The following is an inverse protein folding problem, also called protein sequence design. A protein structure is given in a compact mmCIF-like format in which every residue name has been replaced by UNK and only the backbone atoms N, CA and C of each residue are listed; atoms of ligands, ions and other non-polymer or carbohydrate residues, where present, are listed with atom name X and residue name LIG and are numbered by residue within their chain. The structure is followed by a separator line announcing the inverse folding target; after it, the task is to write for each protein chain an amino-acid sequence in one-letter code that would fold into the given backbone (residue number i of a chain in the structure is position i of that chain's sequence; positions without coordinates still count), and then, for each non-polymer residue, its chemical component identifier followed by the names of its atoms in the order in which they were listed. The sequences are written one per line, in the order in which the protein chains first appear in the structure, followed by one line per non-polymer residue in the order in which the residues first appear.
data_IF_124071403827
#
_entry.id   IF_124071403827
#
_cell.length_a   1.000
_cell.length_b   1.000
_cell.length_c   1.000
_cell.angle_alpha   90.00
_cell.angle_beta   90.00
_cell.angle_gamma   90.00
#
_symmetry.space_group_name_H-M   'P 1'
#
loop_
_entity.id
_entity.type
_entity.pdbx_description
1 polymer ?
#
# COMPACT_ATOMS: atom_id res chain seq x y z
N UNK A 1 -20.27 5.82 16.62
CA UNK A 1 -18.59 5.70 15.50
C UNK A 1 -18.51 4.49 15.27
N UNK A 2 -18.94 3.88 13.84
CA UNK A 2 -19.15 3.03 13.35
C UNK A 2 -17.59 2.80 12.49
N UNK A 3 -16.87 1.86 12.64
CA UNK A 3 -15.64 1.15 12.15
C UNK A 3 -15.93 0.18 11.57
N UNK A 4 -15.13 -0.66 10.06
CA UNK A 4 -15.32 -1.42 9.52
C UNK A 4 -13.33 -1.79 9.32
N UNK A 5 -13.07 -2.95 9.45
CA UNK A 5 -12.04 -3.75 9.33
C UNK A 5 -11.71 -5.14 9.44
N UNK A 6 -10.33 -5.57 9.57
CA UNK A 6 -10.53 -7.21 9.41
C UNK A 6 -10.28 -7.86 10.96
N UNK A 7 -10.65 -8.54 11.22
CA UNK A 7 -10.68 -9.31 12.70
C UNK A 7 -9.36 -10.00 12.30
N UNK A 8 -9.05 -11.13 11.31
CA UNK A 8 -8.45 -12.13 11.09
C UNK A 8 -8.19 -12.23 9.50
N UNK A 9 -6.75 -12.55 8.68
CA UNK A 9 -6.93 -12.85 7.46
C UNK A 9 -7.19 -14.39 7.19
N UNK A 10 -7.66 -14.90 6.20
CA UNK A 10 -7.52 -16.09 6.36
C UNK A 10 -6.06 -16.47 5.20
N UNK A 11 -5.65 -17.79 4.91
CA UNK A 11 -5.01 -17.95 4.33
C UNK A 11 -3.39 -17.69 4.91
N UNK A 12 -3.46 -16.69 5.48
CA UNK A 12 -1.99 -16.20 6.08
C UNK A 12 -1.01 -17.26 7.31
N UNK A 13 -0.27 -17.21 7.76
CA UNK A 13 0.60 -17.27 8.54
C UNK A 13 0.06 -16.51 9.77
N UNK A 14 -0.82 -16.79 11.03
CA UNK A 14 -1.02 -15.89 11.90
C UNK A 14 0.14 -16.15 13.40
N UNK A 15 0.82 -14.79 13.27
CA UNK A 15 1.71 -15.11 14.31
C UNK A 15 2.07 -15.54 15.54
N UNK A 16 2.49 -16.28 16.44
CA UNK A 16 2.51 -16.54 17.54
C UNK A 16 1.88 -14.97 18.51
N UNK A 17 1.27 -15.18 19.44
CA UNK A 17 0.66 -14.18 20.59
C UNK A 17 1.49 -13.54 21.39
N UNK A 18 2.79 -14.08 21.49
CA UNK A 18 4.00 -13.01 22.37
C UNK A 18 5.56 -14.41 21.91
N UNK A 19 6.79 -13.57 22.50
CA UNK A 19 7.88 -15.02 22.25
C UNK A 19 8.62 -14.45 21.03
N UNK A 20 9.71 -15.03 21.32
CA UNK A 20 10.77 -14.54 20.08
C UNK A 20 10.63 -15.16 18.87
N UNK A 21 9.44 -15.89 18.57
CA UNK A 21 9.44 -16.50 17.22
C UNK A 21 7.62 -14.86 16.66
N UNK A 22 7.29 -14.89 17.53
CA UNK A 22 6.55 -13.60 17.23
C UNK A 22 7.57 -12.71 16.64
N UNK A 23 8.09 -11.80 17.37
CA UNK A 23 9.11 -10.90 17.14
C UNK A 23 10.49 -10.71 15.73
N UNK A 24 10.83 -12.25 15.68
CA UNK A 24 11.12 -12.64 14.31
C UNK A 24 10.21 -12.48 13.27
N UNK A 25 9.22 -13.45 13.41
CA UNK A 25 8.10 -13.24 11.94
C UNK A 25 7.50 -11.36 11.63
N UNK A 26 7.18 -11.20 12.69
CA UNK A 26 6.79 -9.56 12.84
C UNK A 26 8.06 -8.78 11.87
N UNK A 27 9.05 -9.02 12.54
CA UNK A 27 9.98 -8.15 11.71
C UNK A 27 10.65 -8.49 10.57
N UNK A 28 10.69 -9.84 10.02
CA UNK A 28 10.49 -10.40 8.90
C UNK A 28 9.45 -9.80 7.82
N UNK A 29 8.62 -10.15 8.28
CA UNK A 29 7.06 -9.79 7.43
C UNK A 29 7.29 -8.01 7.33
N UNK A 30 7.83 -7.32 8.32
CA UNK A 30 7.77 -5.74 8.56
C UNK A 30 8.92 -5.47 7.32
N UNK A 31 9.92 -5.85 7.54
CA UNK A 31 11.48 -5.70 6.47
C UNK A 31 10.86 -6.20 4.72
N UNK A 32 10.13 -7.18 4.97
CA UNK A 32 9.61 -7.56 3.25
C UNK A 32 8.77 -6.46 2.79
N UNK A 33 7.74 -6.04 3.54
CA UNK A 33 6.91 -5.16 3.02
C UNK A 33 7.50 -3.54 2.62
N UNK A 34 8.49 -2.98 3.86
CA UNK A 34 9.50 -1.86 3.92
C UNK A 34 10.02 -1.83 2.43
N UNK A 35 10.88 -3.06 2.22
CA UNK A 35 11.59 -3.68 0.78
C UNK A 35 10.95 -3.05 -0.75
N UNK A 36 9.30 -4.12 -0.19
CA UNK A 36 8.46 -3.74 -1.08
C UNK A 36 7.87 -1.88 -1.82
N UNK A 37 7.61 -2.08 -0.83
CA UNK A 37 7.17 -0.13 -1.04
C UNK A 37 7.93 0.43 -1.39
N UNK A 38 9.21 0.18 -0.98
CA UNK A 38 10.32 1.21 -1.58
C UNK A 38 10.69 0.75 -2.74
N UNK A 39 10.87 -0.47 -3.33
CA UNK A 39 11.07 -0.69 -4.84
C UNK A 39 9.78 -0.16 -5.33
N UNK A 40 8.39 -0.09 -5.12
CA UNK A 40 7.48 0.43 -5.44
C UNK A 40 7.60 1.83 -5.93
N UNK A 41 7.55 2.20 -4.93
CA UNK A 41 8.20 3.96 -4.79
C UNK A 41 9.55 4.11 -5.37
N UNK A 42 10.11 3.74 -5.42
CA UNK A 42 11.23 4.01 -6.63
C UNK A 42 10.97 3.89 -8.22
N UNK A 43 9.74 2.70 -8.03
CA UNK A 43 9.44 2.69 -9.62
C UNK A 43 8.36 3.82 -10.02
N UNK A 44 7.64 4.27 -9.43
CA UNK A 44 6.91 5.67 -9.61
C UNK A 44 8.02 6.75 -9.91
N UNK A 45 9.00 7.20 -8.61
CA UNK A 45 9.85 7.99 -9.33
C UNK A 45 10.77 8.22 -10.80
N UNK A 46 11.47 6.81 -10.79
CA UNK A 46 11.63 5.86 -12.15
C UNK A 46 11.08 6.61 -13.72
N UNK A 47 9.43 6.24 -13.03
CA UNK A 47 8.41 6.72 -13.91
C UNK A 47 8.15 8.03 -14.42
N UNK A 48 8.57 8.80 -13.52
CA UNK A 48 8.22 10.56 -13.26
C UNK A 48 9.27 10.95 -14.33
N UNK A 49 10.52 10.54 -13.55
CA UNK A 49 11.93 11.15 -14.49
C UNK A 49 11.85 10.39 -15.69
N UNK A 50 12.29 9.16 -16.38
CA UNK A 50 12.34 8.53 -17.64
C UNK A 50 11.36 8.94 -17.97
N UNK A 51 9.66 8.78 -17.81
CA UNK A 51 8.74 8.72 -18.93
C UNK A 51 8.16 10.14 -19.41
N UNK A 52 8.55 10.66 -18.41
CA UNK A 52 7.69 12.51 -18.43
C UNK A 52 8.65 13.23 -18.32
N UNK A 53 9.98 13.19 -17.93
CA UNK A 53 11.01 14.26 -18.37
C UNK A 53 11.25 14.89 -16.94
N UNK A 54 10.47 14.68 -15.83
CA UNK A 54 10.17 15.42 -14.29
C UNK A 54 11.62 15.43 -14.28
N UNK A 55 12.32 16.33 -13.71
CA UNK A 55 13.09 16.00 -12.36
C UNK A 55 12.51 15.75 -11.36
N UNK A 56 13.43 14.74 -10.78
CA UNK A 56 12.71 14.29 -9.48
C UNK A 56 12.31 15.48 -8.08
N UNK A 57 13.74 15.84 -8.55
CA UNK A 57 13.94 17.09 -7.20
C UNK A 57 13.41 18.24 -7.52
N UNK A 58 12.24 18.49 -8.71
CA UNK A 58 11.15 19.27 -8.73
C UNK A 58 9.73 18.92 -8.13
N UNK A 59 9.69 17.24 -7.67
CA UNK A 59 8.69 16.89 -6.94
C UNK A 59 8.80 17.08 -5.70
N UNK A 60 7.56 18.39 -4.46
CA UNK A 60 7.81 18.47 -3.22
C UNK A 60 7.95 17.15 -2.52
N UNK A 61 9.44 16.97 -1.40
CA UNK A 61 8.81 15.99 -0.34
C UNK A 61 8.04 16.48 0.82
N UNK A 62 7.48 15.19 1.79
CA UNK A 62 6.93 15.68 3.14
C UNK A 62 7.76 16.36 3.64
N UNK A 63 9.17 15.67 3.66
CA UNK A 63 10.36 16.14 4.66
C UNK A 63 10.35 17.88 4.08
N UNK A 64 10.67 18.46 3.12
CA UNK A 64 11.14 19.54 2.34
C UNK A 64 9.52 20.35 2.79
N UNK A 65 8.31 20.08 2.40
CA UNK A 65 7.28 20.69 2.35
C UNK A 65 6.33 21.04 4.38
N UNK A 66 7.22 19.82 5.41
CA UNK A 66 7.42 20.30 6.62
C UNK A 66 8.49 21.36 7.30
N UNK A 67 9.09 21.03 6.80
CA UNK A 67 10.46 21.97 7.14
C UNK A 67 10.41 23.43 6.54
N UNK A 68 9.57 23.88 5.22
CA UNK A 68 9.18 25.08 5.17
C UNK A 68 7.97 25.53 5.66
N UNK A 69 7.21 24.74 6.33
CA UNK A 69 5.82 24.86 7.59
C UNK A 69 6.27 25.49 8.79
N UNK A 70 7.63 24.65 9.34
CA UNK A 70 8.06 25.11 9.72
C UNK A 70 8.77 26.79 10.01
N UNK A 71 9.90 26.33 8.86
CA UNK A 71 10.22 27.84 8.90
C UNK A 71 9.67 29.04 8.61
N UNK A 72 8.30 29.01 7.89
CA UNK A 72 7.44 30.33 7.71
C UNK A 72 6.48 30.42 8.97
N UNK A 73 6.55 29.38 10.46
CA UNK A 73 6.01 29.59 11.00
C UNK A 73 4.12 29.24 10.81
N UNK A 74 3.79 28.92 9.95
CA UNK A 74 2.42 28.28 9.64
C UNK A 74 2.21 27.13 10.78
N UNK A 75 1.53 27.44 11.92
CA UNK A 75 1.03 27.06 13.07
C UNK A 75 -0.38 26.28 13.09
N UNK A 76 -0.96 27.08 12.48
CA UNK A 76 -2.60 26.48 11.98
C UNK A 76 -3.13 25.48 10.75
N UNK A 77 -3.70 25.01 10.94
CA UNK A 77 -4.36 23.98 10.02
C UNK A 77 -4.84 24.49 9.09
N UNK A 78 -5.43 25.47 8.88
CA UNK A 78 -6.03 25.97 7.36
C UNK A 78 -4.44 26.72 6.53
N UNK A 79 -3.64 27.63 7.55
CA UNK A 79 -2.34 27.76 6.99
C UNK A 79 -1.46 27.01 6.19
N UNK A 80 -1.40 25.86 6.78
CA UNK A 80 -0.73 24.20 6.35
C UNK A 80 -1.16 24.21 5.06
N UNK A 81 -2.68 23.75 5.15
CA UNK A 81 -3.12 22.89 4.22
C UNK A 81 -3.24 24.06 2.78
N UNK A 82 -3.73 25.52 2.97
CA UNK A 82 -3.29 26.42 2.28
C UNK A 82 -2.18 26.55 1.42
N UNK A 83 -0.87 26.44 1.83
CA UNK A 83 0.48 26.11 1.33
C UNK A 83 0.50 25.00 1.05
N UNK A 84 0.73 23.72 1.62
CA UNK A 84 0.11 22.24 0.70
C UNK A 84 -0.33 22.51 -0.11
N UNK A 85 -1.76 22.55 -0.32
CA UNK A 85 -2.46 22.75 -1.64
C UNK A 85 -1.73 23.20 -2.79
N UNK A 86 -1.20 24.68 -2.58
CA UNK A 86 -0.73 25.65 -3.32
C UNK A 86 0.26 24.49 -4.07
N UNK A 87 1.53 24.47 -3.33
CA UNK A 87 2.88 23.55 -3.85
C UNK A 87 2.46 22.06 -4.31
N UNK A 88 1.81 21.45 -4.12
CA UNK A 88 1.32 20.33 -4.63
C UNK A 88 1.04 20.19 -5.97
N UNK A 89 -0.24 20.94 -5.42
CA UNK A 89 -1.52 21.30 -6.95
C UNK A 89 -0.39 21.69 -8.08
N UNK A 90 0.60 23.36 -7.81
CA UNK A 90 1.62 23.45 -8.89
C UNK A 90 2.77 21.87 -9.46
N UNK A 91 2.55 21.20 -8.78
CA UNK A 91 3.72 20.07 -8.67
C UNK A 91 2.86 19.17 -9.83
N UNK A 92 1.24 19.16 -9.03
CA UNK A 92 0.43 18.04 -10.39
C UNK A 92 0.06 18.39 -11.60
N UNK A 93 -0.05 19.98 -11.61
CA UNK A 93 -0.11 20.59 -13.03
C UNK A 93 1.31 20.49 -13.89
N UNK A 94 2.31 20.46 -13.20
CA UNK A 94 3.79 20.70 -14.18
C UNK A 94 3.53 19.06 -14.84
N UNK A 95 3.50 18.35 -14.17
CA UNK A 95 3.55 16.67 -14.15
C UNK A 95 2.15 16.28 -15.27
N UNK A 96 1.34 16.81 -15.31
CA UNK A 96 -0.05 15.87 -15.88
C UNK A 96 0.35 17.18 -17.93
N UNK A 97 0.82 17.87 -17.62
CA UNK A 97 1.12 19.11 -18.67
C UNK A 97 2.40 17.95 -19.28
N UNK A 98 3.65 17.67 -18.66
CA UNK A 98 4.61 16.76 -19.31
C UNK A 98 4.13 15.62 -19.81
N UNK A 99 3.39 14.54 -19.02
CA UNK A 99 2.49 14.14 -19.37
C UNK A 99 1.81 14.15 -20.64
N UNK A 100 1.15 15.52 -20.82
CA UNK A 100 -0.24 15.85 -21.94
C UNK A 100 0.39 15.95 -23.14
N UNK A 101 1.96 16.64 -23.05
CA UNK A 101 3.21 17.22 -23.95
C UNK A 101 4.13 15.42 -24.60
N UNK A 102 3.99 15.04 -23.76
CA UNK A 102 4.26 13.12 -24.54
C UNK A 102 3.22 13.03 -25.39
N UNK A 103 1.89 13.00 -25.32
CA UNK A 103 0.84 12.98 -25.54
C UNK A 103 0.43 13.11 -26.97
N UNK A 104 0.80 14.67 -27.42
CA UNK A 104 0.45 15.36 -28.52
C UNK A 104 1.58 14.46 -29.48
N UNK A 105 1.54 14.59 -30.93
CA UNK A 105 2.50 14.16 -31.40
C UNK A 105 2.92 15.93 -31.93
N UNK A 106 4.61 16.19 -31.65
CA UNK A 106 4.77 17.41 -31.88
C UNK A 106 4.07 18.12 -33.14
N UNK A 107 3.59 19.41 -32.45
CA UNK A 107 2.96 19.95 -33.53
C UNK A 107 4.17 20.19 -34.97
N UNK A 108 4.46 18.98 -35.83
CA UNK A 108 4.79 19.05 -37.16
C UNK A 108 3.66 20.03 -37.76
N UNK A 109 3.57 21.38 -38.32
CA UNK A 109 3.31 21.68 -38.75
C UNK A 109 4.01 21.20 -40.01
N UNK A 110 3.47 20.55 -40.95
CA UNK A 110 3.76 20.21 -42.53
C UNK A 110 3.09 21.25 -42.96
N UNK A 111 3.77 23.07 -42.96
CA UNK A 111 2.78 23.69 -43.97
C UNK A 111 2.96 22.66 -45.23
N UNK A 112 1.74 23.10 -46.22
CA UNK A 112 2.03 22.65 -47.35
C UNK A 112 3.67 22.82 -48.38
N UNK A 113 3.83 21.65 -48.52
CA UNK A 113 5.14 22.12 -49.56
C UNK A 113 5.32 23.70 -50.56
N UNK A 114 6.07 24.21 -50.16
CA UNK A 114 6.30 25.59 -50.83
C UNK A 114 7.43 25.48 -51.41
N UNK A 115 8.00 24.35 -52.32
CA UNK A 115 9.07 24.39 -53.02
C UNK A 115 8.94 22.90 -53.40
N UNK A 116 9.57 22.39 -54.83
CA UNK A 116 9.82 21.35 -55.22
C UNK A 116 11.20 20.46 -55.19
N UNK A 117 11.81 21.06 -53.97
CA UNK A 117 13.01 20.41 -53.30
C UNK A 117 13.58 19.98 -51.80
N UNK A 118 12.76 19.27 -51.86
CA UNK A 118 12.78 18.16 -50.58
C UNK A 118 14.37 17.37 -51.28
N UNK A 119 15.17 17.33 -50.37
CA UNK A 119 16.99 16.79 -50.22
C UNK A 119 16.56 15.95 -49.46
N UNK A 120 17.62 15.15 -50.27
CA UNK A 120 17.62 13.34 -49.54
C UNK A 120 17.80 13.53 -47.74
N UNK A 121 18.36 14.85 -46.97
CA UNK A 121 18.97 14.75 -45.80
C UNK A 121 17.53 15.33 -44.99
N UNK A 122 16.17 15.71 -45.78
CA UNK A 122 14.42 15.57 -45.62
C UNK A 122 13.79 14.55 -45.44
N UNK A 123 13.91 13.43 -46.53
CA UNK A 123 13.57 12.44 -46.42
C UNK A 123 14.50 11.04 -45.28
N UNK A 124 15.83 11.31 -45.10
CA UNK A 124 16.17 10.77 -44.16
C UNK A 124 15.87 11.42 -42.73
N UNK A 125 15.34 12.21 -42.63
CA UNK A 125 14.65 13.18 -40.90
C UNK A 125 13.31 12.47 -40.93
N UNK A 126 12.33 12.25 -42.24
CA UNK A 126 11.13 11.52 -42.04
C UNK A 126 11.51 10.39 -42.34
N UNK A 127 12.16 9.66 -43.09
CA UNK A 127 12.36 7.68 -42.27
C UNK A 127 12.97 7.73 -41.09
N UNK A 128 13.45 8.50 -40.42
CA UNK A 128 14.04 8.61 -38.64
C UNK A 128 12.58 8.74 -37.84
N UNK A 129 11.62 9.44 -38.18
CA UNK A 129 10.41 10.02 -37.63
C UNK A 129 9.63 8.22 -37.80
N UNK A 130 9.56 7.94 -38.53
CA UNK A 130 8.99 6.62 -39.40
C UNK A 130 9.26 5.15 -38.59
N UNK A 131 10.19 5.75 -37.42
CA UNK A 131 10.75 4.27 -36.58
C UNK A 131 9.90 3.84 -36.11
N UNK A 132 8.64 3.23 -36.41
CA UNK A 132 7.52 1.65 -36.04
C UNK A 132 6.91 2.76 -34.84
N UNK A 133 5.52 2.63 -34.73
CA UNK A 133 5.27 2.92 -33.50
C UNK A 133 5.08 1.28 -32.32
N UNK A 134 6.41 1.61 -31.43
CA UNK A 134 6.71 1.35 -30.40
C UNK A 134 5.28 1.35 -29.37
N UNK A 135 4.93 0.19 -29.91
CA UNK A 135 3.11 -0.15 -29.58
C UNK A 135 2.96 1.17 -27.98
N UNK A 136 2.05 2.27 -28.58
CA UNK A 136 2.24 3.24 -27.85
C UNK A 136 1.36 2.88 -26.95
N UNK A 137 1.42 2.57 -25.56
CA UNK A 137 1.14 2.07 -23.92
C UNK A 137 -0.01 2.84 -24.12
N UNK A 138 -1.30 2.76 -24.40
CA UNK A 138 -2.62 3.14 -23.62
C UNK A 138 -2.34 4.57 -23.08
N UNK A 139 -2.69 5.47 -22.87
CA UNK A 139 -1.85 6.91 -22.32
C UNK A 139 -2.85 7.18 -21.09
N UNK A 140 -4.19 6.78 -21.06
CA UNK A 140 -4.98 6.49 -19.71
C UNK A 140 -4.37 5.19 -18.65
N UNK A 141 -3.97 4.15 -19.40
CA UNK A 141 -3.25 3.69 -18.16
C UNK A 141 -2.19 4.16 -17.63
N UNK A 142 -1.39 5.07 -18.44
CA UNK A 142 -0.17 5.42 -17.47
C UNK A 142 -0.08 6.20 -16.48
N UNK A 143 -1.20 6.94 -16.40
CA UNK A 143 -1.09 7.75 -15.56
C UNK A 143 -1.74 6.65 -14.33
N UNK A 144 -3.40 6.09 -14.42
CA UNK A 144 -3.86 5.33 -13.66
C UNK A 144 -3.27 4.21 -12.96
N UNK A 145 -1.58 3.63 -14.11
CA UNK A 145 -0.83 2.59 -13.55
C UNK A 145 0.16 3.63 -12.47
N UNK A 146 0.65 4.61 -12.83
CA UNK A 146 1.55 5.23 -12.21
C UNK A 146 0.99 5.40 -10.15
N UNK A 147 -0.72 5.81 -10.47
CA UNK A 147 -1.17 5.38 -9.36
C UNK A 147 -1.23 4.69 -8.85
N UNK A 148 -1.88 4.11 -9.19
CA UNK A 148 -1.97 2.29 -8.77
C UNK A 148 -0.41 1.58 -7.91
N UNK A 149 0.23 1.73 -8.73
CA UNK A 149 1.87 1.58 -8.21
C UNK A 149 1.94 2.24 -7.10
N UNK A 150 1.88 3.55 -6.81
CA UNK A 150 1.69 4.73 -5.88
C UNK A 150 1.24 4.00 -4.45
N UNK A 151 -0.63 3.92 -4.93
CA UNK A 151 -1.09 3.11 -3.93
C UNK A 151 -0.77 2.03 -3.03
N UNK A 152 -0.47 1.28 -3.68
CA UNK A 152 0.24 -0.64 -3.66
C UNK A 152 1.45 0.16 -2.55
N UNK A 153 2.54 1.08 -2.74
CA UNK A 153 3.45 1.42 -2.22
C UNK A 153 2.83 1.49 -1.12
N UNK A 154 1.64 2.45 -1.02
CA UNK A 154 1.70 3.17 0.39
C UNK A 154 0.85 2.02 1.17
N UNK A 155 0.50 0.93 0.27
CA UNK A 155 -0.44 -0.21 1.45
C UNK A 155 0.58 -0.58 2.03
N UNK A 156 2.27 -1.68 1.26
CA UNK A 156 2.77 -1.61 1.17
C UNK A 156 4.01 -1.12 2.90
N UNK A 157 3.65 0.52 2.18
CA UNK A 157 4.53 1.21 3.70
C UNK A 157 3.61 1.19 4.95
N UNK A 158 2.41 0.98 4.89
CA UNK A 158 1.81 0.61 6.02
C UNK A 158 1.31 -0.41 6.66
N UNK A 159 1.64 -1.60 5.85
CA UNK A 159 1.79 -2.92 6.20
C UNK A 159 3.16 -3.32 7.11
N UNK A 160 4.32 -2.07 6.25
CA UNK A 160 5.87 -2.31 7.13
C UNK A 160 5.73 -2.08 8.72
N UNK A 161 4.94 -0.85 8.58
CA UNK A 161 5.18 0.30 9.60
C UNK A 161 4.26 -1.34 10.85
N UNK A 162 2.64 -1.55 10.28
CA UNK A 162 2.11 -2.36 11.17
C UNK A 162 2.86 -3.51 12.04
N UNK A 163 3.78 -4.11 11.25
CA UNK A 163 4.86 -4.92 11.56
C UNK A 163 5.91 -4.73 12.46
N UNK A 164 6.43 -3.47 12.22
CA UNK A 164 7.76 -2.69 12.64
C UNK A 164 7.40 -1.91 13.89
N UNK A 165 6.12 -2.40 14.23
CA UNK A 165 5.96 -1.03 15.07
C UNK A 165 6.28 -0.85 16.44
N UNK A 166 7.30 -2.21 17.21
CA UNK A 166 7.72 -2.23 18.31
C UNK A 166 9.15 -2.62 17.96
N UNK A 167 9.41 -2.54 16.63
CA UNK A 167 10.95 -2.64 16.04
C UNK A 167 12.12 -1.41 16.23
N UNK A 168 13.29 -1.53 16.22
CA UNK A 168 14.22 -0.46 15.90
C UNK A 168 13.98 0.33 14.50
N UNK A 169 13.07 -0.48 13.85
CA UNK A 169 12.64 0.36 12.59
C UNK A 169 11.33 0.89 12.37
N UNK A 170 10.78 0.78 13.39
CA UNK A 170 9.11 1.47 13.96
C UNK A 170 9.65 2.95 12.81
N UNK A 171 10.58 3.75 13.48
CA UNK A 171 10.62 5.06 13.10
C UNK A 171 11.11 5.16 11.52
N UNK A 172 11.75 4.70 11.49
CA UNK A 172 12.41 4.29 9.76
C UNK A 172 10.68 4.12 8.45
N UNK A 173 10.30 3.16 8.92
CA UNK A 173 8.66 2.52 8.57
C UNK A 173 7.69 3.43 8.50
N UNK A 174 7.77 4.71 9.63
CA UNK A 174 6.83 5.74 10.15
C UNK A 174 7.08 6.74 8.91
N UNK A 175 8.80 6.94 8.92
CA UNK A 175 9.20 8.26 7.61
C UNK A 175 8.80 7.93 6.63
N UNK A 176 8.85 6.81 6.30
CA UNK A 176 9.01 6.49 5.07
C UNK A 176 7.33 6.41 4.61
N UNK A 177 6.28 6.02 5.60
CA UNK A 177 5.05 5.07 5.04
C UNK A 177 4.25 7.35 4.95
N UNK A 178 4.85 8.26 6.04
CA UNK A 178 4.69 9.74 4.96
C UNK A 178 5.19 10.05 4.28
N UNK A 179 6.31 9.91 3.54
CA UNK A 179 6.87 9.95 2.09
C UNK A 179 6.02 9.49 0.99
N UNK A 180 5.44 8.59 1.19
CA UNK A 180 4.75 7.43 -0.27
C UNK A 180 3.43 8.22 0.14
N UNK A 181 2.73 8.38 1.02
CA UNK A 181 1.30 8.58 1.57
C UNK A 181 1.77 10.47 0.77
N UNK A 182 2.81 11.25 0.84
CA UNK A 182 2.35 12.60 0.51
C UNK A 182 2.91 12.54 -0.84
N UNK A 183 3.80 11.90 -1.69
CA UNK A 183 3.71 11.25 -2.81
C UNK A 183 2.08 11.12 -3.52
N UNK A 184 1.40 10.24 -3.18
CA UNK A 184 0.00 9.73 -3.06
C UNK A 184 -0.77 11.24 -2.98
N UNK A 185 -1.34 11.50 -2.27
CA UNK A 185 -1.98 12.99 -1.77
C UNK A 185 -1.43 13.77 -2.38
N UNK A 186 -0.63 14.33 -2.56
CA UNK A 186 0.14 15.04 -3.44
C UNK A 186 0.17 15.34 -4.89
N UNK A 187 0.02 14.10 -5.84
CA UNK A 187 -0.10 14.14 -7.02
C UNK A 187 -1.53 13.31 -6.99
N UNK A 188 -1.78 12.73 -6.67
CA UNK A 188 -3.16 12.18 -6.84
C UNK A 188 -4.53 12.60 -6.55
N UNK A 189 -4.29 12.80 -5.00
CA UNK A 189 -5.22 13.44 -4.40
C UNK A 189 -5.52 12.38 -3.11
N UNK A 190 -6.28 12.35 -2.19
CA UNK A 190 -7.00 11.76 -0.67
C UNK A 190 -8.75 12.27 -1.53
N UNK A 191 -9.04 11.36 -0.92
CA UNK A 191 -10.89 11.98 -0.71
C UNK A 191 -11.27 10.96 0.37
N UNK A 192 -12.33 11.61 1.03
CA UNK A 192 -12.94 10.89 1.93
C UNK A 192 -14.25 10.21 1.19
N UNK A 193 -14.09 9.20 0.94
CA UNK A 193 -15.15 8.38 1.26
C UNK A 193 -16.81 8.33 1.48
N UNK A 194 -17.58 8.70 0.45
CA UNK A 194 -18.89 9.22 1.18
C UNK A 194 -19.70 7.84 0.72
N UNK A 195 -20.16 6.97 1.91
CA UNK A 195 -21.04 5.82 1.27
C UNK A 195 -21.54 5.72 2.59
N UNK A 196 -23.40 4.57 2.31
CA UNK A 196 -24.19 4.40 3.63
C UNK A 196 -24.54 5.66 4.16
N UNK A 197 -24.75 6.71 3.60
CA UNK A 197 -25.25 7.97 4.45
C UNK A 197 -24.23 8.63 5.46
N UNK A 198 -22.87 8.56 4.94
CA UNK A 198 -22.04 8.74 6.31
C UNK A 198 -20.81 9.03 5.08
N UNK A 199 -20.04 9.59 5.64
CA UNK A 199 -18.15 9.85 5.64
C UNK A 199 -17.38 8.98 6.01
N UNK A 200 -16.68 8.26 5.52
CA UNK A 200 -15.59 7.57 5.64
C UNK A 200 -14.16 8.01 5.73
N UNK A 201 -13.41 7.98 6.64
CA UNK A 201 -11.85 8.08 6.91
C UNK A 201 -10.96 6.69 5.73
N UNK A 202 -10.62 6.69 4.89
CA UNK A 202 -9.98 5.77 4.22
C UNK A 202 -8.65 5.87 3.72
N UNK A 203 -8.25 6.98 4.51
CA UNK A 203 -6.62 7.34 4.18
C UNK A 203 -5.91 5.96 4.92
N UNK A 204 -4.61 5.28 4.45
CA UNK A 204 -4.11 4.82 4.52
C UNK A 204 -3.24 5.05 5.86
N UNK A 205 -2.69 6.06 5.31
CA UNK A 205 -1.68 6.97 6.56
C UNK A 205 -2.85 7.54 8.09
N UNK A 206 -3.44 7.97 7.54
CA UNK A 206 -4.60 8.06 9.17
C UNK A 206 -4.57 7.25 9.65
N UNK A 207 -5.15 6.06 8.85
CA UNK A 207 -5.27 4.69 10.09
C UNK A 207 -4.23 4.30 10.49
N UNK A 208 -3.21 4.40 10.23
CA UNK A 208 -1.77 3.73 10.66
C UNK A 208 -1.36 4.59 11.65
N UNK A 209 -2.02 5.59 11.76
CA UNK A 209 -1.85 6.63 12.87
C UNK A 209 -2.73 6.19 14.08
N UNK A 210 -3.68 5.40 13.67
CA UNK A 210 -4.86 4.85 14.74
C UNK A 210 -4.48 3.73 15.19
N UNK A 211 -3.35 3.45 16.29
CA UNK A 211 -2.82 2.29 16.52
C UNK A 211 -3.75 1.29 17.39
N UNK A 212 -4.76 0.68 16.78
CA UNK A 212 -5.43 0.09 17.09
C UNK A 212 -6.24 -0.92 16.08
N UNK A 213 -7.20 -2.10 16.68
CA UNK A 213 -7.46 -3.26 15.69
C UNK A 213 -8.06 -3.63 16.10
N UNK A 214 -8.61 -5.33 15.43
CA UNK A 214 -9.30 -6.26 15.79
C UNK A 214 -8.52 -7.47 16.27
N UNK A 215 -8.62 -8.07 17.47
CA UNK A 215 -7.57 -9.41 17.09
C UNK A 215 -9.41 -10.28 17.57
N UNK A 216 -9.44 -11.44 16.77
CA UNK A 216 -10.14 -12.42 17.37
C UNK A 216 -9.51 -13.71 18.33
N UNK A 217 -10.14 -13.80 18.94
CA UNK A 217 -10.05 -14.45 20.52
C UNK A 217 -10.98 -16.11 19.72
N UNK A 218 -10.12 -17.05 19.60
CA UNK A 218 -10.49 -18.28 19.16
C UNK A 218 -9.60 -19.59 19.65
N UNK A 219 -10.31 -21.08 19.64
CA UNK A 219 -9.87 -21.74 19.76
C UNK A 219 -10.01 -22.86 18.08
N UNK A 220 -8.75 -23.47 17.82
CA UNK A 220 -9.13 -24.67 16.81
C UNK A 220 -7.89 -25.89 17.13
N UNK A 221 -8.79 -26.73 16.81
CA UNK A 221 -8.27 -27.81 16.76
C UNK A 221 -6.73 -27.90 15.42
N UNK A 222 -5.79 -28.25 16.34
CA UNK A 222 -4.14 -28.13 15.51
C UNK A 222 -3.89 -29.57 15.18
N UNK A 223 -3.94 -29.69 13.84
CA UNK A 223 -3.34 -31.03 13.35
C UNK A 223 -2.19 -30.95 12.88
N UNK A 224 -1.40 -32.39 13.26
CA UNK A 224 -0.24 -32.42 11.74
C UNK A 224 -0.30 -32.79 11.12
N UNK A 225 0.19 -31.85 9.48
CA UNK A 225 0.39 -31.88 8.36
C UNK A 225 1.15 -33.14 7.92
N UNK A 226 1.71 -33.91 8.58
CA UNK A 226 2.48 -35.45 7.99
C UNK A 226 2.04 -36.42 8.29
N UNK A 227 1.09 -36.64 9.58
CA UNK A 227 0.24 -37.27 10.33
C UNK A 227 -1.13 -37.39 10.65
N UNK A 228 -1.90 -36.20 10.25
CA UNK A 228 -3.23 -35.86 10.01
C UNK A 228 -3.43 -35.91 12.15
N UNK A 229 -2.50 -36.57 12.95
CA UNK A 229 -2.60 -36.44 14.41
C UNK A 229 -2.67 -35.11 15.12
N UNK A 230 -3.58 -35.01 16.25
CA UNK A 230 -3.64 -33.92 17.25
C UNK A 230 -1.86 -33.09 17.52
N UNK A 231 -1.57 -32.02 17.48
CA UNK A 231 -0.20 -31.58 17.30
C UNK A 231 0.54 -32.29 18.78
N UNK A 232 -0.12 -31.68 20.24
CA UNK A 232 -0.40 -32.37 21.13
C UNK A 232 0.22 -33.62 21.58
N UNK A 233 -0.18 -35.28 20.27
CA UNK A 233 0.22 -36.18 20.55
C UNK A 233 0.92 -36.69 19.64
N UNK A 234 1.44 -35.91 18.41
CA UNK A 234 2.36 -36.05 17.62
C UNK A 234 3.48 -36.18 17.64
N UNK A 235 4.35 -37.13 16.98
CA UNK A 235 5.97 -37.19 17.24
C UNK A 235 6.73 -36.31 16.39
N UNK A 236 6.25 -35.75 15.71
CA UNK A 236 6.99 -34.93 14.83
C UNK A 236 7.10 -33.66 15.30
N UNK A 237 8.50 -33.17 15.68
CA UNK A 237 8.52 -31.91 16.03
C UNK A 237 9.09 -30.87 14.32
N UNK A 238 8.31 -29.78 14.90
CA UNK A 238 7.89 -28.49 13.82
C UNK A 238 9.24 -27.99 12.98
N UNK A 239 10.70 -28.31 13.79
CA UNK A 239 11.61 -27.37 13.74
C UNK A 239 12.83 -28.83 13.05
N UNK A 240 11.82 -30.43 12.87
CA UNK A 240 12.89 -30.65 12.32
C UNK A 240 12.29 -31.65 10.63
N UNK A 241 12.89 -31.95 10.11
CA UNK A 241 12.68 -32.15 8.78
C UNK A 241 12.38 -33.97 8.70
N UNK A 242 10.97 -33.89 7.56
CA UNK A 242 11.11 -34.99 7.24
C UNK A 242 10.87 -35.66 6.15
N UNK A 243 11.64 -37.11 5.55
CA UNK A 243 10.98 -37.23 3.87
C UNK A 243 10.08 -37.52 4.15
N UNK A 244 9.09 -37.29 3.08
CA UNK A 244 7.80 -37.88 2.81
C UNK A 244 7.72 -37.91 1.51
N UNK A 245 6.62 -38.77 1.03
CA UNK A 245 6.34 -39.14 -0.47
C UNK A 245 5.54 -38.41 -1.15
N UNK A 246 5.29 -37.50 -1.70
CA UNK A 246 4.50 -36.63 -1.97
C UNK A 246 3.54 -37.39 -3.19
N UNK A 247 2.15 -36.95 -2.38
CA UNK A 247 1.13 -37.19 -2.65
C UNK A 247 0.09 -36.25 -3.38
N UNK A 248 -0.73 -36.05 -3.89
CA UNK A 248 -2.21 -34.91 -4.31
C UNK A 248 -3.56 -35.83 -3.72
N UNK A 249 -3.89 -35.36 -2.90
CA UNK A 249 -5.56 -35.42 -2.50
C UNK A 249 -6.60 -35.81 -3.85
N UNK A 250 -8.05 -35.85 -3.60
CA UNK A 250 -8.44 -36.40 -4.61
C UNK A 250 -8.99 -34.56 -4.87
N UNK A 251 -9.27 -33.55 -4.41
CA UNK A 251 -9.53 -32.44 -4.85
C UNK A 251 -7.71 -31.52 -5.46
N UNK A 252 -7.12 -32.73 -5.68
CA UNK A 252 -5.63 -32.11 -5.73
C UNK A 252 -4.68 -31.48 -4.55
N UNK A 253 -4.84 -30.94 -3.76
CA UNK A 253 -4.51 -30.55 -2.86
C UNK A 253 -2.56 -31.39 -2.45
N UNK A 254 -1.67 -31.09 -2.50
CA UNK A 254 -0.32 -31.57 -2.39
C UNK A 254 0.15 -31.42 -1.08
N UNK A 255 0.29 -33.08 -0.47
CA UNK A 255 0.78 -33.26 0.93
C UNK A 255 1.64 -32.36 1.09
N UNK A 256 3.19 -32.42 0.70
CA UNK A 256 4.11 -31.36 1.37
C UNK A 256 3.70 -29.96 1.51
N UNK A 257 3.29 -29.29 0.55
CA UNK A 257 2.74 -27.56 0.54
C UNK A 257 1.36 -27.41 0.63
N UNK A 258 0.19 -28.01 0.53
CA UNK A 258 -0.71 -28.34 0.53
C UNK A 258 -1.68 -27.03 -0.17
N UNK A 259 -1.33 -26.85 -1.41
CA UNK A 259 -1.43 -25.90 -2.50
C UNK A 259 -2.07 -27.32 -3.94
N UNK A 260 -3.47 -26.46 -4.23
CA UNK A 260 -3.94 -27.02 -5.31
C UNK A 260 -3.31 -27.47 -6.62
N UNK A 261 -1.80 -26.30 -6.65
CA UNK A 261 -1.19 -26.21 -7.76
C UNK A 261 0.16 -26.27 -7.66
N UNK A 262 1.04 -26.95 -7.61
CA UNK A 262 2.49 -27.33 -7.22
C UNK A 262 3.87 -27.91 -8.26
N UNK A 263 4.90 -27.68 -8.03
CA UNK A 263 5.41 -28.36 -8.79
C UNK A 263 6.15 -29.97 -8.82
N UNK A 264 5.38 -29.99 -6.88
CA UNK A 264 5.85 -31.31 -6.66
C UNK A 264 5.36 -32.48 -7.25
N UNK A 265 5.86 -33.70 -7.30
CA UNK A 265 5.22 -34.91 -8.48
C UNK A 265 5.20 -36.12 -7.76
N UNK A 266 3.72 -36.75 -7.78
CA UNK A 266 3.53 -38.19 -6.98
C UNK A 266 4.57 -38.71 -7.36
N UNK A 267 4.55 -39.28 -5.73
CA UNK A 267 5.61 -40.74 -5.58
C UNK A 267 6.88 -39.98 -5.43
N UNK A 268 7.66 -39.12 -5.45
CA UNK A 268 8.84 -38.61 -5.40
C UNK A 268 8.97 -38.20 -3.76
N UNK A 269 9.85 -38.04 -3.40
CA UNK A 269 10.52 -38.21 -2.05
C UNK A 269 10.66 -37.09 -1.34
N UNK A 270 10.15 -35.88 -0.87
CA UNK A 270 10.14 -34.74 -0.62
C UNK A 270 10.81 -34.36 0.76
N UNK A 271 11.78 -33.83 1.18
CA UNK A 271 12.10 -33.24 2.72
C UNK A 271 11.56 -31.81 3.01
N UNK A 272 10.29 -32.11 3.97
CA UNK A 272 9.86 -30.85 4.44
C UNK A 272 9.80 -31.01 5.94
N UNK A 273 9.25 -29.95 6.59
CA UNK A 273 8.85 -29.33 8.04
C UNK A 273 7.17 -29.77 8.16
N UNK A 274 7.18 -30.50 9.19
CA UNK A 274 5.76 -30.77 9.76
C UNK A 274 5.13 -29.12 9.48
N UNK A 275 3.95 -29.35 9.42
CA UNK A 275 2.88 -27.57 9.44
C UNK A 275 2.00 -27.86 10.19
N UNK A 276 1.24 -27.08 11.22
CA UNK A 276 0.13 -27.16 11.89
C UNK A 276 -0.90 -26.47 10.78
N UNK A 277 -1.92 -27.59 10.98
CA UNK A 277 -3.14 -27.51 10.24
C UNK A 277 -4.14 -27.13 11.07
N UNK A 278 -4.69 -26.22 11.19
CA UNK A 278 -5.82 -25.53 12.00
C UNK A 278 -6.92 -25.86 11.38
N UNK A 279 -8.33 -26.58 12.09
CA UNK A 279 -9.81 -26.87 12.30
C UNK A 279 -10.08 -26.79 13.15
N UNK A 280 -11.83 -27.29 13.15
CA UNK A 280 -13.04 -26.84 14.22
C UNK A 280 -12.51 -25.25 14.24
N UNK A 281 -12.57 -24.39 13.97
CA UNK A 281 -12.48 -22.74 14.45
C UNK A 281 -13.33 -22.67 15.11
N UNK A 282 -13.31 -22.24 16.61
CA UNK A 282 -14.14 -21.73 17.36
C UNK A 282 -14.02 -20.34 17.87
N UNK A 283 -14.60 -19.33 16.79
CA UNK A 283 -14.50 -17.86 17.50
C UNK A 283 -15.54 -17.64 18.96
N UNK A 284 -14.96 -17.09 20.20
CA UNK A 284 -15.08 -16.99 20.80
C UNK A 284 -15.49 -15.20 21.30
N UNK A 285 -14.33 -14.70 20.73
CA UNK A 285 -14.72 -13.01 20.85
C UNK A 285 -13.54 -12.43 19.93
N UNK A 286 -13.65 -10.93 19.59
CA UNK A 286 -13.04 -10.34 18.54
C UNK A 286 -13.30 -8.74 19.49
N UNK A 287 -11.76 -8.75 20.18
CA UNK A 287 -11.38 -7.73 20.82
C UNK A 287 -10.58 -6.55 20.17
N UNK A 288 -11.09 -5.18 20.61
CA UNK A 288 -10.54 -3.97 20.07
C UNK A 288 -9.38 -3.58 20.94
N UNK A 289 -8.30 -3.66 20.44
CA UNK A 289 -6.94 -4.02 21.12
C UNK A 289 -6.00 -3.26 20.23
N UNK A 290 -4.52 -2.52 21.18
CA UNK A 290 -3.65 -1.85 20.58
C UNK A 290 -2.76 -2.19 19.43
N UNK A 291 -2.61 -3.66 19.77
CA UNK A 291 -1.41 -4.51 19.33
C UNK A 291 -2.48 -6.04 19.20
N UNK A 292 -3.39 -5.78 17.65
CA UNK A 292 -3.88 -7.05 17.18
C UNK A 292 -2.74 -8.08 16.54
N UNK A 293 -3.06 -9.60 16.58
CA UNK A 293 -2.84 -10.43 16.75
C UNK A 293 -1.97 -10.77 15.51
N UNK A 294 -3.04 -10.44 14.38
CA UNK A 294 -2.60 -10.04 13.18
C UNK A 294 -2.18 -8.86 12.85
N UNK A 295 -0.92 -8.52 12.91
CA UNK A 295 -0.56 -6.47 12.31
C UNK A 295 -1.28 -6.00 11.46
N UNK A 296 -2.02 -6.96 10.59
CA UNK A 296 -2.68 -5.89 9.70
C UNK A 296 -4.29 -6.20 9.90
N UNK A 297 -4.45 -6.55 10.83
CA UNK A 297 -6.15 -6.72 11.25
C UNK A 297 -6.20 -5.41 11.96
N UNK A 298 -5.85 -4.02 11.02
CA UNK A 298 -6.93 -3.14 11.69
C UNK A 298 -7.77 -2.35 10.98
N UNK A 299 -8.34 -1.62 11.19
CA UNK A 299 -9.10 -0.53 10.65
C UNK A 299 -9.03 0.19 9.11
N UNK A 300 -9.70 -0.36 8.02
CA UNK A 300 -9.50 -0.02 6.71
C UNK A 300 -10.31 1.09 6.41
N UNK A 301 -11.52 1.45 7.34
CA UNK A 301 -12.24 2.87 7.61
C UNK A 301 -12.73 2.80 8.73
N UNK A 302 -13.01 4.29 9.00
CA UNK A 302 -13.65 4.72 10.32
C UNK A 302 -14.26 5.97 9.70
N UNK A 303 -15.49 6.06 10.12
CA UNK A 303 -17.04 6.98 10.39
C UNK A 303 -16.23 8.04 10.48
N UNK A 304 -16.24 9.48 9.74
CA UNK A 304 -16.12 10.74 10.37
C UNK A 304 -17.36 11.35 10.87
N UNK A 305 -17.27 11.85 12.36
CA UNK A 305 -18.30 12.56 13.10
C UNK A 305 -18.89 13.62 11.51
N UNK A 306 -20.02 13.52 11.58
CA UNK A 306 -20.72 14.60 10.34
C UNK A 306 -20.42 16.24 11.12
N UNK A 307 -20.63 16.04 12.51
CA UNK A 307 -20.22 17.44 13.37
C UNK A 307 -19.36 18.43 12.77
N UNK A 308 -18.14 17.26 13.13
CA UNK A 308 -16.83 17.71 13.12
C UNK A 308 -16.32 18.21 11.26
N UNK A 309 -17.19 17.19 10.88
CA UNK A 309 -16.96 17.26 9.26
C UNK A 309 -17.55 18.66 8.89
N UNK A 310 -18.88 19.16 9.13
CA UNK A 310 -19.38 20.39 9.05
C UNK A 310 -18.44 21.57 9.48
N UNK A 311 -18.37 21.09 11.38
CA UNK A 311 -17.16 22.47 11.49
C UNK A 311 -15.88 22.77 10.58
N UNK A 312 -15.34 21.30 9.98
CA UNK A 312 -13.91 22.18 9.51
C UNK A 312 -14.04 22.26 8.08
N UNK A 313 -15.59 22.29 7.68
CA UNK A 313 -16.34 22.77 6.07
C UNK A 313 -16.22 24.48 6.19
N UNK A 314 -17.43 24.48 7.64
CA UNK A 314 -18.20 25.75 7.69
C UNK A 314 -19.35 25.69 6.92
N UNK A 315 -20.04 24.31 5.97
CA UNK A 315 -21.10 24.06 5.37
C UNK A 315 -21.05 22.66 5.97
N UNK A 316 -22.45 22.03 5.56
CA UNK A 316 -22.95 20.87 5.55
C UNK A 316 -22.43 20.26 3.74
N UNK A 317 -21.58 19.42 3.74
CA UNK A 317 -21.07 18.32 3.00
C UNK A 317 -21.95 17.88 2.18
N UNK A 318 -23.40 17.42 2.18
CA UNK A 318 -24.18 17.60 1.43
C UNK A 318 -23.79 16.15 0.30
N UNK A 319 -23.25 14.85 0.82
CA UNK A 319 -22.94 13.83 0.47
C UNK A 319 -21.86 14.19 -0.83
N UNK A 320 -21.31 15.40 -0.80
CA UNK A 320 -20.58 15.83 -1.91
C UNK A 320 -18.96 14.96 -1.78
N UNK A 321 -18.05 15.00 -3.05
CA UNK A 321 -16.76 14.67 -2.53
C UNK A 321 -15.85 15.63 -2.03
N UNK A 322 -14.89 14.81 -0.86
CA UNK A 322 -14.38 15.83 -0.06
C UNK A 322 -13.06 15.09 0.03
N UNK A 323 -11.89 16.15 -0.89
CA UNK A 323 -10.82 15.83 -1.35
C UNK A 323 -9.99 16.30 0.80
N UNK A 324 -9.16 15.43 0.61
CA UNK A 324 -8.13 15.05 2.57
C UNK A 324 -6.98 15.85 2.15
N UNK A 325 -6.44 16.06 2.78
CA UNK A 325 -4.82 16.52 2.92
C UNK A 325 -4.11 16.42 3.86
N UNK A 326 -4.98 15.41 4.93
CA UNK A 326 -4.22 14.78 6.49
C UNK A 326 -2.33 14.54 5.93
N UNK A 327 -2.21 13.38 4.68
CA UNK A 327 -1.36 13.15 4.44
C UNK A 327 0.37 13.92 4.57
N UNK A 328 -0.71 15.03 3.88
CA UNK A 328 0.46 16.27 3.69
C UNK A 328 0.74 17.28 4.64
N UNK A 329 0.28 16.95 5.61
CA UNK A 329 0.66 17.98 7.01
C UNK A 329 1.78 16.89 7.48
N UNK A 330 2.54 17.99 8.54
CA UNK A 330 3.27 17.56 9.60
C UNK A 330 2.55 16.42 10.47
N UNK A 331 3.29 15.54 10.71
CA UNK A 331 2.85 13.93 11.87
C UNK A 331 2.85 14.85 13.01
N UNK A 332 1.46 14.72 13.26
CA UNK A 332 1.01 15.28 14.90
C UNK A 332 1.03 13.78 15.81
N UNK A 333 1.36 12.87 16.00
CA UNK A 333 1.74 11.61 16.30
C UNK A 333 0.67 10.81 16.48
N UNK A 334 0.84 9.86 17.54
CA UNK A 334 -0.38 8.63 17.45
C UNK A 334 -1.39 8.62 17.94
N UNK A 335 -2.63 8.60 17.84
CA UNK A 335 -3.99 8.66 18.12
C UNK A 335 -4.15 8.00 19.37
N UNK A 336 -4.67 7.71 20.51
CA UNK A 336 -4.91 6.62 21.79
C UNK A 336 -6.16 6.08 21.53
N UNK A 337 -6.55 5.51 21.93
CA UNK A 337 -7.55 4.39 21.95
C UNK A 337 -8.41 5.72 23.01
N UNK A 338 -9.65 5.59 22.81
CA UNK A 338 -10.71 6.73 23.54
C UNK A 338 -11.43 5.24 24.68
N UNK A 339 -11.45 5.71 25.87
CA UNK A 339 -11.35 5.39 26.91
C UNK A 339 -10.93 4.71 27.52
N UNK A 340 -9.27 5.05 27.82
CA UNK A 340 -8.65 4.53 28.48
C UNK A 340 -7.72 5.05 29.67
N UNK A 341 -8.90 6.05 30.07
CA UNK A 341 -8.84 6.38 31.63
C UNK A 341 -9.02 5.58 32.68
#
# INVERSE_FOLDING_TARGET
MRFSGLAIRTGVPLPPASGPTRVAMMYQGGVMALRESARLYGQCYRSISLTWGVPVARIPSWTSTTEEIYRRGLWTTSAQRDFLVRVWTRARRQLRRSVAAFILPPPWSIGPPTSDQWGHRQYLAMASSLRGPRSMPQFSNTWHELERVARASLDRAVDAYNFLEDSELSELAHQHAHHVAALVGGLFGCNIEYSDDAYWEVCRLTLMHNRWGMSAGFTATCTCSLCGQDIDSCPHLLDTRYEITVRHDTDGTCNVCGLLSCLHVDGEAESTFPRLLKSQLQLHEVSLVARPRDPLARFTRVEFSQEALQHGLGEDPEGREICCYRCLHPCSGFNQLPNRD
#
